data_IF_719253947125
#
_entry.id   IF_719253947125
#
_cell.length_a   1.000
_cell.length_b   1.000
_cell.length_c   1.000
_cell.angle_alpha   90.00
_cell.angle_beta   90.00
_cell.angle_gamma   90.00
#
_symmetry.space_group_name_H-M   'P 1'
#
loop_
_entity.id
_entity.type
_entity.pdbx_description
1 polymer ?
#
# COMPACT_ATOMS: atom_id res chain seq x y z
N UNK A 1 -16.96 44.01 -33.77
CA UNK A 1 -15.70 43.89 -34.28
C UNK A 1 -14.43 43.64 -33.51
N UNK A 2 -14.26 43.08 -32.44
CA UNK A 2 -13.56 42.70 -31.53
C UNK A 2 -12.88 41.51 -31.61
N UNK A 3 -13.43 40.46 -31.63
CA UNK A 3 -13.24 39.24 -31.68
C UNK A 3 -12.28 38.67 -32.58
N UNK A 4 -12.47 39.42 -34.08
CA UNK A 4 -11.41 38.82 -35.24
C UNK A 4 -10.34 39.12 -34.62
N UNK A 5 -9.69 40.25 -34.50
CA UNK A 5 -8.93 40.58 -34.14
C UNK A 5 -7.57 39.81 -33.62
N UNK A 6 -8.28 39.03 -32.11
CA UNK A 6 -7.25 38.32 -31.85
C UNK A 6 -6.88 37.06 -32.55
N UNK A 7 -7.63 36.51 -33.05
CA UNK A 7 -7.42 35.05 -34.29
C UNK A 7 -6.81 35.20 -34.84
N UNK A 8 -6.59 36.84 -35.90
CA UNK A 8 -5.91 37.39 -36.20
C UNK A 8 -4.06 37.61 -36.13
N UNK A 9 -4.29 38.04 -35.22
CA UNK A 9 -3.23 37.75 -34.01
C UNK A 9 -2.58 37.00 -34.25
N UNK A 10 -2.83 35.24 -33.44
CA UNK A 10 -2.70 34.11 -33.24
C UNK A 10 -2.32 33.29 -34.50
N UNK A 11 -2.96 33.68 -35.48
CA UNK A 11 -2.89 32.83 -36.54
C UNK A 11 -1.37 33.45 -37.51
N UNK A 12 -0.80 34.97 -37.51
CA UNK A 12 0.18 35.40 -37.64
C UNK A 12 1.19 35.18 -36.81
N UNK A 13 1.35 35.22 -35.20
CA UNK A 13 2.33 34.60 -34.50
C UNK A 13 3.23 33.08 -34.79
N UNK A 14 1.67 32.45 -35.18
CA UNK A 14 1.85 30.46 -35.17
C UNK A 14 2.83 30.82 -36.88
N UNK A 15 2.10 31.51 -37.35
CA UNK A 15 2.95 31.35 -39.39
C UNK A 15 4.62 32.11 -39.16
N UNK A 16 4.43 32.93 -38.17
CA UNK A 16 5.80 33.67 -38.20
C UNK A 16 6.89 32.46 -37.23
N UNK A 17 6.39 32.04 -36.47
CA UNK A 17 7.32 31.28 -35.51
C UNK A 17 7.52 29.40 -36.31
N UNK A 18 6.37 29.26 -37.17
CA UNK A 18 6.52 28.27 -38.06
C UNK A 18 7.79 28.50 -39.56
N UNK A 19 7.84 29.99 -39.83
CA UNK A 19 8.85 30.59 -40.73
C UNK A 19 10.08 30.54 -40.47
N UNK A 20 10.41 31.09 -39.31
CA UNK A 20 11.88 30.96 -38.22
C UNK A 20 12.25 29.50 -37.86
N UNK A 21 11.16 28.44 -37.56
CA UNK A 21 11.57 27.36 -37.74
C UNK A 21 12.20 26.65 -38.90
N UNK A 22 11.83 26.79 -39.95
CA UNK A 22 11.99 26.02 -41.09
C UNK A 22 13.23 26.76 -41.73
N UNK A 23 13.33 28.09 -41.56
CA UNK A 23 14.34 28.74 -42.40
C UNK A 23 15.51 28.85 -41.86
N UNK A 24 16.01 28.60 -39.98
CA UNK A 24 16.60 28.71 -39.39
C UNK A 24 16.76 27.08 -38.56
N UNK A 25 17.68 26.03 -39.02
CA UNK A 25 17.56 24.43 -38.10
C UNK A 25 18.46 24.10 -37.39
N UNK A 26 18.82 25.32 -36.80
CA UNK A 26 19.98 25.66 -36.04
C UNK A 26 19.95 26.97 -34.91
N UNK A 27 18.41 26.62 -34.62
CA UNK A 27 18.59 27.75 -33.86
C UNK A 27 19.55 27.96 -32.37
N UNK A 28 20.28 28.89 -31.76
CA UNK A 28 21.45 28.42 -30.83
C UNK A 28 20.29 27.95 -29.53
N UNK A 29 20.75 27.14 -28.76
CA UNK A 29 20.10 26.71 -27.71
C UNK A 29 19.76 27.38 -26.64
N UNK A 30 20.79 29.01 -26.11
CA UNK A 30 20.67 29.88 -25.60
C UNK A 30 19.19 30.41 -26.21
N UNK A 31 18.89 30.52 -27.33
CA UNK A 31 17.62 31.70 -28.05
C UNK A 31 15.97 30.90 -27.68
N UNK A 32 16.35 29.67 -27.29
CA UNK A 32 15.09 28.40 -27.26
C UNK A 32 15.37 28.32 -25.60
N UNK A 33 16.26 28.21 -24.84
CA UNK A 33 15.71 28.35 -23.04
C UNK A 33 15.58 29.97 -22.99
N UNK A 34 16.10 31.09 -23.57
CA UNK A 34 15.16 32.06 -23.25
C UNK A 34 14.06 32.99 -23.70
N UNK A 35 13.49 31.47 -24.73
CA UNK A 35 11.69 31.44 -25.05
C UNK A 35 11.10 30.80 -24.28
N UNK A 36 11.33 29.46 -23.94
CA UNK A 36 11.22 28.63 -22.76
C UNK A 36 10.95 29.61 -21.38
N UNK A 37 12.09 30.11 -21.05
CA UNK A 37 11.47 30.95 -20.02
C UNK A 37 10.75 32.40 -20.10
N UNK A 38 10.75 32.68 -20.95
CA UNK A 38 9.52 33.56 -20.91
C UNK A 38 8.29 33.78 -21.17
N UNK A 39 8.46 32.11 -21.75
CA UNK A 39 6.75 31.75 -21.78
C UNK A 39 6.44 31.28 -20.17
N UNK A 40 7.25 31.05 -19.24
CA UNK A 40 7.06 30.56 -17.91
C UNK A 40 6.63 28.73 -18.44
N UNK A 41 6.81 28.01 -18.57
CA UNK A 41 6.66 27.02 -19.05
C UNK A 41 7.99 25.95 -18.49
N UNK A 42 8.72 27.04 -17.82
CA UNK A 42 9.85 26.12 -16.83
C UNK A 42 9.05 25.98 -15.67
N UNK A 43 9.84 25.03 -14.90
CA UNK A 43 9.07 24.37 -13.62
C UNK A 43 8.82 25.87 -12.96
N UNK A 44 7.58 25.84 -12.35
CA UNK A 44 7.04 26.66 -11.16
C UNK A 44 7.64 26.58 -10.10
N UNK A 45 7.95 27.71 -9.49
CA UNK A 45 8.91 27.78 -8.22
C UNK A 45 8.36 26.94 -7.25
N UNK A 46 9.10 26.38 -6.92
CA UNK A 46 8.71 25.05 -5.95
C UNK A 46 8.49 25.44 -4.90
N UNK A 47 7.48 25.10 -4.39
CA UNK A 47 7.09 25.25 -3.01
C UNK A 47 8.11 25.39 -1.49
N UNK A 48 8.27 25.53 -0.63
CA UNK A 48 9.47 25.95 0.44
C UNK A 48 9.54 24.16 0.49
N UNK A 49 10.55 23.24 0.68
CA UNK A 49 10.42 22.15 1.21
C UNK A 49 10.59 21.17 -0.11
N UNK A 50 10.10 20.76 -1.33
CA UNK A 50 10.40 20.44 -2.25
C UNK A 50 11.95 20.34 -3.16
N UNK A 51 12.76 20.09 -2.14
CA UNK A 51 14.61 19.45 -2.57
C UNK A 51 14.02 18.03 -3.03
N UNK A 52 14.02 17.10 -2.97
CA UNK A 52 14.04 16.16 -2.63
C UNK A 52 12.73 15.66 -4.31
N UNK A 53 12.60 14.37 -5.33
CA UNK A 53 12.27 14.12 -6.23
C UNK A 53 10.65 13.89 -5.82
N UNK A 54 10.91 13.00 -4.66
CA UNK A 54 9.53 12.61 -4.46
C UNK A 54 8.78 13.48 -3.62
N UNK A 55 9.39 14.91 -2.86
CA UNK A 55 8.40 16.38 -2.58
C UNK A 55 7.93 16.71 -3.71
N UNK A 56 8.63 16.83 -4.60
CA UNK A 56 7.74 17.32 -6.02
C UNK A 56 7.19 16.59 -6.46
N UNK A 57 6.96 15.64 -6.64
CA UNK A 57 6.15 14.47 -6.93
C UNK A 57 4.64 14.54 -6.61
N UNK A 58 4.63 14.31 -4.93
CA UNK A 58 4.09 14.80 -4.08
C UNK A 58 3.12 15.92 -4.27
N UNK A 59 3.96 16.59 -4.04
CA UNK A 59 3.30 18.36 -4.51
C UNK A 59 2.62 18.23 -5.88
N UNK A 60 3.12 17.06 -7.22
CA UNK A 60 1.72 17.51 -8.02
C UNK A 60 1.45 16.53 -8.10
N UNK A 61 1.05 15.70 -6.73
CA UNK A 61 -0.28 14.39 -6.75
C UNK A 61 -1.22 15.82 -6.00
N UNK A 62 -0.41 16.40 -4.98
CA UNK A 62 -1.95 17.32 -4.22
C UNK A 62 -2.25 18.36 -5.23
N UNK A 63 -2.02 18.75 -6.43
CA UNK A 63 -2.55 19.50 -7.42
C UNK A 63 -3.28 19.00 -8.41
N UNK A 64 -3.15 17.79 -9.06
CA UNK A 64 -3.56 17.27 -9.77
C UNK A 64 -4.74 16.04 -8.85
N UNK A 65 -4.71 15.27 -7.99
CA UNK A 65 -5.93 14.40 -7.54
C UNK A 65 -6.85 15.40 -6.71
N UNK A 66 -8.27 15.45 -7.85
CA UNK A 66 -8.99 16.41 -6.90
C UNK A 66 -10.49 15.41 -7.71
N UNK A 67 -11.36 16.00 -6.59
CA UNK A 67 -12.86 15.00 -6.48
C UNK A 67 -13.46 15.25 -7.60
N UNK A 68 -14.06 14.42 -7.97
CA UNK A 68 -14.61 14.59 -9.78
C UNK A 68 -16.21 15.02 -9.13
N UNK A 69 -16.63 15.78 -10.21
CA UNK A 69 -17.93 16.95 -10.25
C UNK A 69 -19.21 15.90 -9.63
N UNK A 70 -18.97 15.11 -10.43
CA UNK A 70 -20.05 13.81 -10.17
C UNK A 70 -19.94 13.00 -9.07
N UNK A 71 -20.24 12.98 -7.87
CA UNK A 71 -20.18 11.50 -6.93
C UNK A 71 -20.78 11.00 -6.20
N UNK A 72 -20.26 9.88 -6.16
CA UNK A 72 -21.26 8.36 -5.42
C UNK A 72 -22.25 9.09 -4.74
N UNK A 73 -22.93 8.44 -4.33
CA UNK A 73 -24.01 9.17 -3.09
C UNK A 73 -24.39 7.94 -2.38
N UNK A 74 -24.36 6.94 -2.52
CA UNK A 74 -23.63 5.29 -1.75
C UNK A 74 -23.01 4.27 -2.66
N UNK A 75 -22.67 3.40 -1.73
CA UNK A 75 -21.85 2.38 -2.54
C UNK A 75 -21.77 1.36 -1.46
N UNK A 76 -22.74 0.32 -2.36
CA UNK A 76 -22.46 -1.15 -1.68
C UNK A 76 -21.28 -2.08 -1.69
N UNK A 77 -20.54 -2.05 -0.63
CA UNK A 77 -19.45 -3.21 -1.01
C UNK A 77 -19.28 -4.49 0.46
N UNK A 78 -19.65 -5.41 -0.12
CA UNK A 78 -19.51 -7.09 0.35
C UNK A 78 -18.52 -7.96 -0.64
N UNK A 79 -18.49 -8.95 0.15
CA UNK A 79 -19.36 -10.23 1.05
C UNK A 79 -18.26 -10.34 2.09
N UNK A 80 -16.94 -10.36 2.14
CA UNK A 80 -15.83 -10.99 2.73
C UNK A 80 -15.18 -9.53 3.79
N UNK A 81 -15.33 -10.15 5.33
CA UNK A 81 -14.64 -9.12 6.56
C UNK A 81 -14.41 -10.02 7.53
N UNK A 82 -13.19 -9.78 7.75
CA UNK A 82 -12.29 -10.52 9.08
C UNK A 82 -11.81 -9.59 9.91
N UNK A 83 -11.32 -10.71 11.05
CA UNK A 83 -10.34 -9.72 11.79
C UNK A 83 -8.50 -10.62 11.47
N UNK A 84 -7.57 -9.84 11.80
CA UNK A 84 -6.84 -10.00 11.72
C UNK A 84 -6.09 -9.88 12.79
N UNK A 85 -5.56 -10.76 14.08
CA UNK A 85 -4.91 -11.22 14.72
C UNK A 85 -3.69 -11.22 14.79
N UNK A 86 -2.75 -10.42 15.18
CA UNK A 86 -1.04 -10.27 15.09
C UNK A 86 -0.79 -10.66 16.35
N UNK A 87 0.29 -11.42 16.78
CA UNK A 87 0.90 -11.95 17.91
C UNK A 87 1.93 -12.58 17.60
N UNK A 88 3.01 -12.87 18.58
CA UNK A 88 4.03 -13.94 18.80
C UNK A 88 3.27 -15.12 18.80
N UNK A 89 3.41 -15.79 17.55
CA UNK A 89 3.53 -17.45 17.78
C UNK A 89 3.89 -18.34 18.31
N UNK A 90 5.38 -17.58 19.08
CA UNK A 90 5.74 -18.74 20.17
C UNK A 90 5.24 -18.24 21.56
N UNK A 91 4.66 -17.13 21.67
CA UNK A 91 4.08 -17.09 23.01
C UNK A 91 2.85 -17.65 22.76
N UNK A 92 1.80 -18.05 21.81
CA UNK A 92 0.79 -18.38 21.41
C UNK A 92 0.96 -19.94 21.86
N UNK A 93 1.88 -20.19 21.06
CA UNK A 93 1.88 -21.52 21.34
C UNK A 93 2.27 -22.45 22.77
N UNK A 94 3.02 -21.30 23.95
CA UNK A 94 3.08 -21.45 25.37
C UNK A 94 1.91 -21.42 25.42
N UNK A 95 1.00 -20.18 25.56
CA UNK A 95 -0.10 -19.97 25.80
C UNK A 95 -1.29 -21.11 26.13
N UNK A 96 -1.13 -21.75 24.82
CA UNK A 96 -1.91 -23.45 24.53
C UNK A 96 -1.04 -24.45 25.03
N UNK A 97 -0.46 -24.37 25.75
CA UNK A 97 0.45 -24.87 26.87
C UNK A 97 0.91 -26.05 26.02
N UNK A 98 1.72 -25.77 24.78
CA UNK A 98 2.11 -26.91 23.54
C UNK A 98 4.16 -26.75 23.84
N UNK A 99 4.73 -27.65 23.82
CA UNK A 99 5.46 -27.77 23.52
C UNK A 99 6.67 -27.64 22.40
N UNK A 100 7.81 -27.19 21.88
CA UNK A 100 8.69 -27.30 20.81
C UNK A 100 8.91 -28.77 20.64
N UNK A 101 8.31 -29.02 19.80
CA UNK A 101 8.68 -31.16 19.05
C UNK A 101 9.24 -30.43 17.75
N UNK A 102 9.41 -31.66 17.31
CA UNK A 102 9.66 -31.97 15.53
C UNK A 102 9.00 -31.41 14.65
N UNK A 103 9.55 -30.17 13.87
CA UNK A 103 8.76 -29.59 13.35
C UNK A 103 8.34 -30.35 11.78
N UNK A 104 7.61 -29.94 11.49
CA UNK A 104 6.82 -30.91 10.20
C UNK A 104 5.88 -29.96 9.35
N UNK A 105 6.04 -29.81 8.37
CA UNK A 105 4.86 -29.67 7.14
C UNK A 105 3.22 -30.35 7.50
N UNK A 106 2.45 -29.62 7.29
CA UNK A 106 1.15 -29.96 7.01
C UNK A 106 0.30 -29.39 6.26
N UNK A 107 -0.53 -30.03 5.16
CA UNK A 107 -1.07 -28.90 3.99
C UNK A 107 -2.53 -28.11 4.39
N UNK A 108 -3.13 -28.90 5.57
CA UNK A 108 -3.97 -28.30 6.24
C UNK A 108 -3.85 -28.76 8.05
N UNK A 109 -4.36 -27.78 8.82
CA UNK A 109 -3.82 -28.28 10.32
C UNK A 109 -5.34 -28.90 10.81
N UNK A 110 -5.59 -29.62 11.61
CA UNK A 110 -6.56 -30.57 12.40
C UNK A 110 -6.50 -30.63 13.93
N UNK A 111 -5.11 -30.01 14.30
CA UNK A 111 -4.81 -30.18 15.49
C UNK A 111 -4.26 -29.03 15.94
N UNK A 112 -3.75 -29.18 17.58
CA UNK A 112 -3.14 -28.36 18.29
C UNK A 112 -1.83 -28.70 17.75
N UNK A 113 -1.55 -29.59 17.80
CA UNK A 113 -0.41 -30.48 17.80
C UNK A 113 0.28 -30.19 16.16
N UNK A 114 -0.80 -30.17 15.00
CA UNK A 114 -0.29 -29.71 13.55
C UNK A 114 -0.42 -28.64 13.34
N UNK A 115 -1.07 -27.65 14.02
CA UNK A 115 0.08 -26.12 14.47
C UNK A 115 1.46 -25.72 14.84
N UNK A 116 1.71 -26.39 15.77
CA UNK A 116 2.88 -26.56 16.59
C UNK A 116 3.36 -27.14 15.84
N UNK A 117 3.46 -28.19 15.15
CA UNK A 117 4.86 -28.70 14.06
C UNK A 117 4.98 -28.29 12.69
N UNK A 118 3.61 -27.33 12.05
CA UNK A 118 4.09 -26.64 11.18
C UNK A 118 4.36 -25.19 11.85
N UNK A 119 4.49 -24.67 12.25
CA UNK A 119 4.98 -23.52 13.25
C UNK A 119 6.48 -23.28 13.08
N UNK A 120 6.58 -25.01 13.97
CA UNK A 120 8.07 -25.06 14.19
C UNK A 120 9.15 -24.93 12.33
N UNK A 121 7.79 -25.96 12.04
CA UNK A 121 8.80 -26.17 10.41
C UNK A 121 9.08 -24.62 9.68
N UNK A 122 8.25 -23.71 9.58
CA UNK A 122 8.28 -22.64 8.80
C UNK A 122 9.39 -21.26 9.80
N UNK A 123 9.37 -21.43 10.72
CA UNK A 123 9.54 -20.73 11.63
C UNK A 123 11.66 -21.29 11.54
N UNK A 124 11.43 -22.44 11.29
CA UNK A 124 13.30 -22.79 11.34
C UNK A 124 13.82 -22.34 9.92
N UNK A 125 12.99 -22.28 8.89
CA UNK A 125 13.05 -22.09 7.68
C UNK A 125 13.48 -20.54 7.59
N UNK A 126 12.61 -19.95 8.61
CA UNK A 126 12.55 -17.87 8.32
C UNK A 126 11.48 -17.82 7.26
N UNK A 127 10.61 -18.89 7.01
CA UNK A 127 9.67 -18.64 5.54
C UNK A 127 8.26 -18.32 5.92
N UNK A 128 7.52 -17.98 5.25
CA UNK A 128 6.47 -17.31 5.39
C UNK A 128 5.51 -18.63 4.82
N UNK A 129 4.38 -18.58 5.71
CA UNK A 129 3.25 -20.05 5.51
C UNK A 129 1.92 -19.64 5.60
N UNK A 130 0.99 -19.91 4.56
CA UNK A 130 -0.56 -20.14 5.37
C UNK A 130 -1.28 -21.55 5.39
N UNK A 131 -1.85 -21.89 6.39
CA UNK A 131 -2.95 -22.94 6.45
C UNK A 131 -4.10 -22.64 6.90
N UNK A 132 -5.16 -23.39 6.15
CA UNK A 132 -6.39 -23.83 6.67
C UNK A 132 -6.03 -24.83 8.00
N UNK A 133 -7.29 -24.67 8.74
CA UNK A 133 -7.50 -25.20 10.04
C UNK A 133 -8.80 -25.32 10.34
N UNK A 134 -8.85 -27.00 10.03
CA UNK A 134 -9.80 -27.61 9.19
C UNK A 134 -11.02 -27.98 10.63
N UNK A 135 -10.51 -27.94 11.70
CA UNK A 135 -11.35 -27.88 13.08
C UNK A 135 -11.74 -26.74 13.83
N UNK A 136 -13.63 -26.60 13.40
CA UNK A 136 -13.66 -25.95 14.18
C UNK A 136 -13.69 -24.95 15.61
N UNK A 137 -14.17 -26.07 16.48
CA UNK A 137 -14.22 -25.89 17.78
C UNK A 137 -12.54 -25.33 18.32
N UNK A 138 -11.34 -26.04 17.81
CA UNK A 138 -10.21 -25.98 18.05
C UNK A 138 -9.59 -24.22 17.38
N UNK A 139 -10.21 -24.38 16.13
CA UNK A 139 -9.93 -23.19 15.89
C UNK A 139 -10.50 -22.19 16.50
N UNK A 140 -11.61 -22.06 17.03
CA UNK A 140 -12.36 -21.32 17.58
C UNK A 140 -11.78 -20.68 19.23
N UNK A 141 -11.16 -22.00 19.67
CA UNK A 141 -10.46 -21.89 21.25
C UNK A 141 -9.36 -21.14 20.98
N UNK A 142 -8.33 -21.45 20.46
CA UNK A 142 -7.15 -21.08 19.72
C UNK A 142 -7.36 -19.29 19.52
N UNK A 143 -8.32 -18.87 18.29
CA UNK A 143 -8.44 -17.62 18.16
C UNK A 143 -9.02 -17.03 19.39
N UNK A 144 -9.86 -17.22 19.93
CA UNK A 144 -10.29 -16.76 21.28
C UNK A 144 -8.80 -16.74 22.40
N UNK A 145 -8.25 -17.27 22.40
CA UNK A 145 -6.99 -17.58 22.90
C UNK A 145 -5.73 -16.31 22.83
N UNK A 146 -5.70 -16.27 21.47
CA UNK A 146 -4.99 -15.12 20.58
C UNK A 146 -5.67 -14.05 20.65
N UNK A 147 -7.22 -13.42 20.91
CA UNK A 147 -7.39 -12.25 20.71
C UNK A 147 -7.53 -11.53 21.94
N UNK A 148 -7.74 -12.69 23.51
CA UNK A 148 -7.54 -12.35 24.57
C UNK A 148 -5.67 -12.04 25.28
N UNK A 149 -5.37 -12.52 24.18
CA UNK A 149 -3.63 -11.99 24.61
C UNK A 149 -3.09 -10.27 25.08
N UNK A 150 -2.98 -10.13 25.86
CA UNK A 150 -2.61 -8.53 26.19
C UNK A 150 -1.58 -7.62 24.96
N UNK A 151 -0.70 -8.25 24.32
CA UNK A 151 0.06 -8.04 23.54
C UNK A 151 -0.31 -8.05 21.84
N UNK A 152 -1.70 -8.43 21.78
CA UNK A 152 -2.22 -9.29 20.44
C UNK A 152 -2.83 -7.77 19.86
N UNK A 153 -2.47 -7.72 18.52
CA UNK A 153 -2.62 -6.33 17.46
C UNK A 153 -3.99 -6.98 17.04
N UNK A 154 -5.29 -6.24 16.78
CA UNK A 154 -6.55 -6.67 16.04
C UNK A 154 -6.65 -5.82 14.84
N UNK A 155 -6.29 -6.25 13.63
CA UNK A 155 -6.56 -5.27 12.47
C UNK A 155 -7.94 -5.86 11.72
N UNK A 156 -9.07 -5.19 11.65
CA UNK A 156 -10.30 -5.47 10.57
C UNK A 156 -9.76 -5.36 8.76
N UNK A 157 -10.15 -6.65 8.19
CA UNK A 157 -9.65 -6.52 7.23
C UNK A 157 -10.67 -6.89 6.14
N UNK A 158 -11.11 -6.21 5.00
CA UNK A 158 -12.12 -6.32 4.47
C UNK A 158 -12.18 -6.44 2.95
N UNK A 159 -11.84 -7.55 1.84
CA UNK A 159 -11.36 -8.17 0.74
C UNK A 159 -11.60 -6.67 -0.01
N UNK A 160 -12.22 -5.58 0.07
CA UNK A 160 -12.21 -4.28 -0.87
C UNK A 160 -12.31 -2.88 0.13
N UNK A 161 -12.18 -3.10 1.48
CA UNK A 161 -11.60 -1.90 1.91
C UNK A 161 -10.65 -2.19 2.68
N UNK A 162 -9.90 -1.47 2.37
CA UNK A 162 -8.11 -0.82 2.74
C UNK A 162 -8.78 0.49 2.75
N UNK A 163 -9.91 0.82 3.45
CA UNK A 163 -9.73 1.82 4.15
C UNK A 163 -8.53 1.91 5.45
N UNK A 164 -7.51 2.81 5.53
CA UNK A 164 -6.76 2.99 6.81
C UNK A 164 -7.65 3.40 8.23
N UNK A 165 -7.49 2.33 9.13
CA UNK A 165 -7.67 2.97 10.57
C UNK A 165 -6.18 3.29 10.57
N UNK A 166 -6.06 4.59 10.46
CA UNK A 166 -4.54 5.14 10.77
C UNK A 166 -4.61 5.07 12.16
N UNK A 167 -4.00 4.28 12.41
CA UNK A 167 -3.39 4.13 14.10
C UNK A 167 -1.87 3.63 14.14
N UNK A 168 -1.39 4.84 14.35
CA UNK A 168 -0.57 4.18 15.18
C UNK A 168 1.01 4.02 14.90
N UNK A 169 2.29 4.33 14.36
CA UNK A 169 3.34 3.95 14.24
C UNK A 169 3.69 3.27 15.36
N UNK A 170 3.73 1.88 15.21
CA UNK A 170 4.50 0.85 16.55
C UNK A 170 5.37 -0.22 15.31
N UNK A 171 6.71 0.03 15.84
CA UNK A 171 7.91 -0.68 15.46
C UNK A 171 7.37 -2.34 15.64
N UNK A 172 7.35 -3.11 14.97
CA UNK A 172 6.53 -4.60 15.29
C UNK A 172 8.27 -5.24 14.53
N UNK A 173 8.34 -5.42 16.01
CA UNK A 173 9.82 -6.48 15.78
C UNK A 173 8.86 -8.00 16.49
N UNK A 174 10.30 -9.02 16.20
CA UNK A 174 9.70 -10.29 16.26
C UNK A 174 8.80 -10.95 15.56
N UNK A 175 9.00 -12.16 14.92
CA UNK A 175 7.97 -13.34 14.65
C UNK A 175 6.44 -13.31 14.18
N UNK A 176 5.97 -12.52 13.86
CA UNK A 176 4.51 -12.47 13.66
C UNK A 176 3.54 -13.24 12.94
N UNK A 177 2.79 -13.91 13.54
CA UNK A 177 1.72 -14.78 13.73
C UNK A 177 0.21 -14.21 13.48
N UNK A 178 -0.03 -14.03 12.14
CA UNK A 178 -1.12 -13.55 11.48
C UNK A 178 -2.65 -14.58 11.69
N UNK A 179 -3.82 -13.78 12.14
CA UNK A 179 -4.81 -14.94 12.00
C UNK A 179 -6.02 -14.33 11.33
N UNK A 180 -5.99 -14.69 10.51
CA UNK A 180 -7.24 -14.23 9.07
C UNK A 180 -8.50 -15.42 10.07
N UNK A 181 -9.48 -14.53 10.50
CA UNK A 181 -10.75 -15.05 10.63
C UNK A 181 -11.61 -16.08 9.73
N UNK A 182 -10.54 -16.59 8.80
CA UNK A 182 -11.12 -17.09 7.64
C UNK A 182 -10.81 -18.93 8.26
N UNK A 183 -10.61 -19.44 9.10
CA UNK A 183 -9.98 -20.48 9.22
C UNK A 183 -8.41 -20.58 8.57
N UNK A 184 -7.68 -19.39 8.44
CA UNK A 184 -6.45 -19.35 7.56
C UNK A 184 -5.60 -18.56 8.64
N UNK A 185 -4.26 -19.61 9.06
CA UNK A 185 -3.41 -18.97 10.08
C UNK A 185 -1.80 -18.86 9.31
N UNK A 186 -1.44 -17.81 8.82
CA UNK A 186 -0.17 -17.00 8.40
C UNK A 186 0.57 -16.42 9.45
N UNK A 187 1.77 -17.57 9.03
CA UNK A 187 3.40 -17.25 9.56
C UNK A 187 3.90 -16.30 8.98
N UNK A 188 4.08 -15.16 9.33
CA UNK A 188 5.17 -14.41 8.39
C UNK A 188 6.44 -13.59 9.35
N UNK A 189 7.71 -13.82 8.34
CA UNK A 189 8.62 -13.07 9.58
C UNK A 189 9.06 -11.92 8.69
N UNK A 190 9.44 -10.88 9.22
CA UNK A 190 10.07 -9.66 9.09
C UNK A 190 11.54 -9.94 9.48
N UNK A 191 12.18 -9.77 8.10
CA UNK A 191 13.38 -9.58 8.06
C UNK A 191 14.01 -8.40 8.47
N UNK A 192 14.48 -8.19 10.03
CA UNK A 192 15.40 -6.61 9.89
C UNK A 192 16.65 -6.54 9.30
#
# INVERSE_FOLDING_TARGET
MALWRGSAYAGFLALAVGCVFLLEPQLPGSALRSLWSSLQLGPAPAPPGAGSPEGRLAAAWDALIVRPARRWRRVAVGVNACVDVVLSGVKLLRALGLSPGNGRDHSELRSRNDLEEAFVHFMGKGAAAERFFSDKETFHDIAQIASEFPEAQSFCFSGRSISPVETGSGRLSTSLLVFALRKHIFVHMSHI
#
